data_IF_457436347030
#
_entry.id   IF_457436347030
#
_cell.length_a   1.000
_cell.length_b   1.000
_cell.length_c   1.000
_cell.angle_alpha   90.00
_cell.angle_beta   90.00
_cell.angle_gamma   90.00
#
_symmetry.space_group_name_H-M   'P 1'
#
loop_
_entity.id
_entity.type
_entity.pdbx_description
1 polymer ?
#
# COMPACT_ATOMS: atom_id res chain seq x y z
N UNK A 1 -5.91 -63.86 8.45
CA UNK A 1 -7.09 -62.92 8.26
C UNK A 1 -7.39 -63.17 6.47
N UNK A 2 -9.13 -63.31 6.32
CA UNK A 2 -9.40 -63.13 5.50
C UNK A 2 -8.98 -62.02 4.48
N UNK A 3 -8.43 -62.08 3.28
CA UNK A 3 -7.77 -60.94 2.28
C UNK A 3 -9.34 -60.07 2.09
N UNK A 4 -9.98 -60.16 1.91
CA UNK A 4 -11.08 -59.49 2.00
C UNK A 4 -11.80 -58.15 2.85
N UNK A 5 -11.10 -58.64 4.32
CA UNK A 5 -11.18 -58.00 5.54
C UNK A 5 -9.72 -57.07 5.48
N UNK A 6 -9.24 -57.70 5.13
CA UNK A 6 -8.01 -56.27 4.89
C UNK A 6 -7.74 -55.03 4.00
N UNK A 7 -9.03 -55.92 2.57
CA UNK A 7 -8.54 -54.91 1.99
C UNK A 7 -9.69 -53.70 2.60
N UNK A 8 -11.06 -53.88 2.97
CA UNK A 8 -11.58 -52.98 3.47
C UNK A 8 -11.20 -52.03 4.74
N UNK A 9 -10.05 -52.78 5.25
CA UNK A 9 -9.73 -51.81 6.03
C UNK A 9 -8.34 -50.72 5.96
N UNK A 10 -7.72 -51.21 4.33
CA UNK A 10 -7.32 -50.51 3.97
C UNK A 10 -7.51 -49.09 3.07
N UNK A 11 -8.59 -49.36 2.64
CA UNK A 11 -9.80 -48.47 2.23
C UNK A 11 -10.02 -47.31 3.40
N UNK A 12 -10.99 -47.70 4.38
CA UNK A 12 -10.89 -47.03 5.47
C UNK A 12 -9.90 -46.47 5.61
N UNK A 13 -8.59 -46.86 6.35
CA UNK A 13 -7.47 -45.71 6.63
C UNK A 13 -6.66 -44.77 5.40
N UNK A 14 -7.01 -45.28 4.08
CA UNK A 14 -6.86 -44.42 3.27
C UNK A 14 -8.00 -43.53 2.87
N UNK A 15 -8.95 -43.66 2.90
CA UNK A 15 -9.95 -42.58 3.40
C UNK A 15 -9.81 -41.74 4.11
N UNK A 16 -9.04 -41.75 5.59
CA UNK A 16 -8.76 -40.94 6.63
C UNK A 16 -7.84 -40.28 6.44
N UNK A 17 -6.39 -40.28 5.41
CA UNK A 17 -5.82 -40.33 5.73
C UNK A 17 -5.67 -39.40 4.29
N UNK A 18 -6.64 -39.42 3.30
CA UNK A 18 -6.78 -38.28 2.67
C UNK A 18 -7.40 -36.57 3.06
N UNK A 19 -8.67 -37.42 4.34
CA UNK A 19 -9.02 -36.58 5.06
C UNK A 19 -8.50 -35.71 5.39
N UNK A 20 -7.43 -36.38 6.49
CA UNK A 20 -6.33 -35.67 7.04
C UNK A 20 -5.69 -34.94 6.56
N UNK A 21 -4.89 -35.16 5.07
CA UNK A 21 -4.02 -34.38 4.69
C UNK A 21 -5.14 -33.19 4.08
N UNK A 22 -6.20 -33.27 3.55
CA UNK A 22 -6.76 -32.29 3.24
C UNK A 22 -7.27 -30.95 4.47
N UNK A 23 -7.44 -31.01 5.44
CA UNK A 23 -7.45 -30.95 6.56
C UNK A 23 -6.10 -29.98 7.13
N UNK A 24 -4.96 -30.84 6.82
CA UNK A 24 -3.92 -30.26 7.11
C UNK A 24 -3.91 -28.98 6.04
N UNK A 25 -3.70 -29.82 4.47
CA UNK A 25 -3.44 -28.52 3.37
C UNK A 25 -4.63 -27.07 3.83
N UNK A 26 -5.42 -26.81 4.28
CA UNK A 26 -6.65 -26.33 4.84
C UNK A 26 -6.32 -25.33 5.80
N UNK A 27 -5.32 -25.74 6.93
CA UNK A 27 -4.91 -25.52 7.90
C UNK A 27 -3.45 -24.63 7.24
N UNK A 28 -2.27 -25.19 6.73
CA UNK A 28 -1.54 -24.66 5.76
C UNK A 28 -2.03 -23.50 5.00
N UNK A 29 -3.02 -23.32 4.03
CA UNK A 29 -3.69 -22.43 3.37
C UNK A 29 -3.86 -21.28 4.33
N UNK A 30 -4.97 -21.35 5.65
CA UNK A 30 -5.15 -20.12 6.68
C UNK A 30 -3.76 -19.49 7.08
N UNK A 31 -2.91 -20.57 7.35
CA UNK A 31 -1.08 -20.09 7.61
C UNK A 31 -0.59 -18.63 6.56
N UNK A 32 -0.67 -19.29 5.53
CA UNK A 32 0.62 -18.95 4.47
C UNK A 32 -1.16 -17.50 4.17
N UNK A 33 -1.98 -17.30 4.40
CA UNK A 33 -3.13 -16.30 4.17
C UNK A 33 -2.23 -14.98 5.61
N UNK A 34 -2.71 -15.42 6.29
CA UNK A 34 -1.95 -14.66 7.58
C UNK A 34 -0.42 -14.19 7.38
N UNK A 35 0.81 -14.97 6.73
CA UNK A 35 2.00 -14.64 6.20
C UNK A 35 1.24 -13.95 5.38
N UNK A 36 0.83 -13.76 4.60
CA UNK A 36 0.76 -12.72 3.38
C UNK A 36 0.63 -11.79 3.64
N UNK A 37 -0.90 -11.51 5.04
CA UNK A 37 -1.41 -10.73 4.98
C UNK A 37 0.07 -9.51 6.39
N UNK A 38 0.75 -10.17 6.92
CA UNK A 38 1.98 -9.64 7.44
C UNK A 38 2.73 -8.81 6.93
N UNK A 39 3.13 -9.86 5.55
CA UNK A 39 4.17 -9.62 4.65
C UNK A 39 4.22 -8.00 4.46
N UNK A 40 2.47 -8.04 3.68
CA UNK A 40 2.00 -7.16 2.90
C UNK A 40 1.79 -5.68 4.10
N UNK A 41 1.82 -5.88 5.31
CA UNK A 41 1.78 -4.63 6.10
C UNK A 41 3.62 -4.53 6.73
N UNK A 42 4.00 -5.64 6.70
CA UNK A 42 5.30 -4.69 6.76
C UNK A 42 5.79 -4.12 5.30
N UNK A 43 5.52 -4.91 4.04
CA UNK A 43 5.92 -4.23 3.14
C UNK A 43 5.51 -2.51 3.00
N UNK A 44 4.25 -2.42 3.50
CA UNK A 44 3.50 -0.82 3.50
C UNK A 44 4.35 0.02 4.34
N UNK A 45 4.86 -0.89 5.06
CA UNK A 45 5.51 -0.02 6.95
C UNK A 45 7.09 0.51 6.35
N UNK A 46 7.47 0.00 5.74
CA UNK A 46 9.14 -0.27 5.18
C UNK A 46 9.25 0.68 4.00
N UNK A 47 8.02 1.22 2.92
CA UNK A 47 7.09 1.94 2.21
C UNK A 47 7.65 3.37 2.67
N UNK A 48 6.64 3.56 3.72
CA UNK A 48 6.41 4.44 4.47
C UNK A 48 7.70 5.42 5.23
N UNK A 49 8.24 4.36 5.96
CA UNK A 49 9.82 4.54 6.58
C UNK A 49 10.80 5.17 5.53
N UNK A 50 10.97 4.53 4.65
CA UNK A 50 11.89 5.24 3.36
C UNK A 50 11.57 6.50 2.77
N UNK A 51 10.36 6.85 2.72
CA UNK A 51 10.13 7.86 2.08
C UNK A 51 10.53 9.02 3.21
N UNK A 52 9.60 8.68 4.74
CA UNK A 52 10.52 9.16 5.78
C UNK A 52 11.80 9.68 6.04
N UNK A 53 12.61 8.32 5.72
CA UNK A 53 14.21 8.82 5.85
C UNK A 53 14.66 9.25 4.49
N UNK A 54 14.19 9.32 3.61
CA UNK A 54 14.38 10.07 2.01
C UNK A 54 14.65 11.64 2.72
N UNK A 55 13.21 12.34 3.35
CA UNK A 55 12.55 13.26 3.85
C UNK A 55 13.93 13.85 4.77
N UNK A 56 13.74 12.80 6.02
CA UNK A 56 15.19 13.49 6.98
C UNK A 56 16.52 13.62 6.67
N UNK A 57 17.33 12.33 5.53
CA UNK A 57 18.28 12.19 5.05
C UNK A 57 18.50 13.81 4.48
N UNK A 58 17.64 14.10 3.16
CA UNK A 58 18.04 14.63 2.11
C UNK A 58 17.65 16.66 2.94
N UNK A 59 18.43 17.10 3.52
CA UNK A 59 17.91 18.51 3.85
C UNK A 59 17.59 19.81 3.29
N UNK A 60 17.88 19.67 1.57
CA UNK A 60 17.58 20.40 0.55
C UNK A 60 16.03 20.06 0.47
N UNK A 61 15.59 18.78 0.15
CA UNK A 61 14.27 18.52 -0.11
C UNK A 61 13.25 18.86 1.64
N UNK A 62 13.67 18.47 2.33
CA UNK A 62 13.22 18.92 3.37
C UNK A 62 13.26 20.36 3.99
N UNK A 63 14.24 21.54 3.42
CA UNK A 63 13.55 23.17 3.13
C UNK A 63 12.91 22.88 2.39
N UNK A 64 13.28 22.60 0.90
CA UNK A 64 12.43 22.48 -0.25
C UNK A 64 10.60 22.43 0.19
N UNK A 65 10.24 21.51 1.13
CA UNK A 65 9.08 21.13 1.47
C UNK A 65 8.61 21.71 2.61
N UNK A 66 9.29 22.62 3.28
CA UNK A 66 8.84 23.56 4.82
C UNK A 66 8.50 25.02 3.96
N UNK A 67 9.17 25.04 3.04
CA UNK A 67 9.70 26.66 2.14
C UNK A 67 8.02 26.42 1.38
N UNK A 68 7.35 25.33 0.64
CA UNK A 68 6.84 25.20 -0.10
C UNK A 68 5.17 25.35 1.34
N UNK A 69 5.15 24.74 2.09
CA UNK A 69 4.17 24.65 3.20
C UNK A 69 4.09 26.04 3.82
N UNK A 70 5.00 26.67 3.76
CA UNK A 70 5.05 28.40 4.79
C UNK A 70 4.93 29.73 3.97
N UNK A 71 6.03 29.43 2.76
CA UNK A 71 5.49 30.69 1.74
C UNK A 71 5.04 30.60 0.71
N UNK A 72 4.44 29.43 -0.02
CA UNK A 72 4.12 29.31 -1.13
C UNK A 72 4.99 28.75 -2.23
N UNK A 73 4.28 28.00 -3.50
CA UNK A 73 5.06 27.89 -4.68
C UNK A 73 6.07 28.68 -5.24
N UNK A 74 5.84 29.78 -5.49
CA UNK A 74 6.31 30.97 -5.90
C UNK A 74 8.10 31.07 -5.44
N UNK A 75 7.69 30.87 -4.23
CA UNK A 75 9.41 30.97 -3.41
C UNK A 75 10.56 29.78 -3.86
N UNK A 76 9.88 28.51 -4.55
CA UNK A 76 10.99 27.68 -4.65
C UNK A 76 11.73 28.38 -6.10
N UNK A 77 13.10 27.90 -6.21
CA UNK A 77 14.38 27.75 -6.68
C UNK A 77 13.35 26.51 -7.80
N UNK A 78 14.11 26.72 -8.56
CA UNK A 78 13.93 25.63 -10.05
C UNK A 78 14.26 24.21 -9.61
N UNK A 79 15.58 24.13 -8.83
CA UNK A 79 15.78 23.05 -7.81
C UNK A 79 15.14 22.55 -6.82
N UNK A 80 14.75 23.22 -5.65
CA UNK A 80 13.98 22.84 -5.05
C UNK A 80 12.52 22.37 -5.66
N UNK A 81 11.70 23.08 -6.27
CA UNK A 81 10.99 22.42 -7.46
C UNK A 81 10.80 21.17 -7.43
N UNK A 82 12.12 21.22 -8.31
CA UNK A 82 11.83 19.47 -8.94
C UNK A 82 12.60 18.79 -7.83
N UNK A 83 13.22 18.48 -6.51
CA UNK A 83 13.42 18.06 -5.57
C UNK A 83 11.80 17.72 -4.73
N UNK A 84 11.17 18.50 -4.46
CA UNK A 84 10.02 18.53 -4.13
C UNK A 84 9.06 18.20 -4.91
N UNK A 85 8.71 17.68 -6.24
CA UNK A 85 8.08 16.80 -7.26
C UNK A 85 8.19 15.69 -6.64
N UNK A 86 9.73 15.13 -6.94
CA UNK A 86 10.04 13.89 -6.60
C UNK A 86 9.71 13.14 -5.51
N UNK A 87 9.92 13.98 -4.23
CA UNK A 87 9.09 13.76 -3.02
C UNK A 87 7.66 13.18 -2.95
N UNK A 88 7.02 14.58 -3.87
CA UNK A 88 5.78 14.59 -3.95
C UNK A 88 5.07 13.18 -4.56
N UNK A 89 5.65 13.08 -6.15
CA UNK A 89 5.74 11.37 -6.53
C UNK A 89 5.64 10.41 -5.70
N UNK A 90 6.89 10.14 -5.01
CA UNK A 90 7.00 8.92 -4.28
C UNK A 90 6.03 8.88 -2.96
N UNK A 91 5.46 10.18 -2.77
CA UNK A 91 4.46 9.74 -1.57
C UNK A 91 3.12 9.48 -2.51
N UNK A 92 2.35 10.05 -3.72
CA UNK A 92 2.34 9.91 -3.93
C UNK A 92 1.45 8.05 -4.80
N UNK A 93 2.52 7.48 -5.45
CA UNK A 93 3.02 6.45 -5.73
C UNK A 93 2.90 5.33 -4.40
N UNK A 94 3.13 5.62 -3.22
CA UNK A 94 3.23 4.68 -2.05
C UNK A 94 1.32 4.95 -1.39
N UNK A 95 0.97 5.94 -1.55
CA UNK A 95 -0.75 5.42 -1.73
C UNK A 95 -1.76 5.15 -2.80
N UNK A 96 -1.21 5.13 -4.65
CA UNK A 96 -1.55 4.61 -4.97
C UNK A 96 -1.16 3.04 -4.97
N UNK A 97 -0.22 2.42 -4.60
CA UNK A 97 0.18 0.93 -3.92
C UNK A 97 -1.26 0.60 -3.20
N UNK A 98 -1.22 1.66 -2.23
CA UNK A 98 -2.45 1.17 -1.03
C UNK A 98 -3.47 1.05 -1.53
N UNK A 99 -4.01 1.99 -2.17
CA UNK A 99 -5.06 1.98 -2.94
C UNK A 99 -5.69 0.61 -4.21
N UNK A 100 -4.55 0.35 -4.90
CA UNK A 100 -4.45 -0.93 -5.33
C UNK A 100 -5.01 -2.17 -5.05
N UNK A 101 -4.14 -2.23 -3.60
CA UNK A 101 -4.15 -3.30 -2.18
C UNK A 101 -5.66 -2.98 -1.64
N UNK A 102 -6.50 -2.36 -1.54
CA UNK A 102 -7.58 -1.88 -1.12
C UNK A 102 -8.76 -2.57 -2.36
N UNK A 103 -8.54 -2.21 -3.65
CA UNK A 103 -9.14 -2.79 -4.84
C UNK A 103 -9.21 -3.89 -4.60
N UNK A 104 -8.30 -4.57 -4.53
CA UNK A 104 -8.01 -6.39 -4.43
C UNK A 104 -8.53 -7.18 -3.29
N UNK A 105 -9.08 -5.98 -2.20
CA UNK A 105 -9.52 -6.60 -0.87
C UNK A 105 -8.18 -6.91 -0.53
N UNK A 106 -7.18 -6.37 -0.48
CA UNK A 106 -6.17 -7.25 0.69
C UNK A 106 -5.98 -5.99 1.58
N UNK A 107 -6.14 -4.60 1.20
CA UNK A 107 -6.30 -3.79 2.63
C UNK A 107 -8.26 -3.39 2.94
N UNK A 108 -7.78 -3.63 4.52
CA UNK A 108 -9.59 -2.98 4.67
C UNK A 108 -9.92 -1.14 4.70
N UNK A 109 -11.13 -1.03 4.48
CA UNK A 109 -11.86 -0.18 4.34
C UNK A 109 -11.36 0.83 4.94
N UNK A 110 -11.25 0.46 6.18
CA UNK A 110 -10.74 1.06 7.92
C UNK A 110 -9.23 1.85 7.54
N UNK A 111 -8.26 0.72 6.87
CA UNK A 111 -6.89 1.04 6.56
C UNK A 111 -6.78 2.21 5.48
N UNK A 112 -7.38 1.95 4.34
CA UNK A 112 -7.70 3.30 3.11
C UNK A 112 -7.91 4.28 3.67
N UNK A 113 -9.05 4.37 4.59
CA UNK A 113 -9.95 5.27 4.89
C UNK A 113 -8.79 6.31 5.87
N UNK A 114 -7.48 5.41 6.72
CA UNK A 114 -6.98 6.30 7.59
C UNK A 114 -5.78 6.65 6.48
N UNK A 115 -5.65 6.08 5.41
CA UNK A 115 -4.18 6.57 4.46
C UNK A 115 -4.89 7.82 3.83
N UNK A 116 -5.91 8.06 3.25
CA UNK A 116 -6.74 9.16 2.80
C UNK A 116 -6.83 10.33 3.90
N UNK A 117 -7.30 9.97 4.46
CA UNK A 117 -7.26 10.94 6.14
C UNK A 117 -5.69 11.57 6.37
N UNK A 118 -4.64 10.75 6.09
CA UNK A 118 -3.60 11.40 6.32
C UNK A 118 -2.81 12.02 5.13
N UNK A 119 -3.46 11.59 3.63
CA UNK A 119 -2.84 12.31 2.93
C UNK A 119 -3.78 13.61 2.51
N UNK A 120 -4.97 13.76 2.85
CA UNK A 120 -5.54 14.67 2.89
C UNK A 120 -5.10 16.27 3.93
N UNK A 121 -4.55 15.23 5.59
CA UNK A 121 -4.18 16.41 6.46
C UNK A 121 -2.52 16.55 5.92
N UNK A 122 -2.01 16.01 5.28
CA UNK A 122 -0.41 16.46 5.01
C UNK A 122 -0.49 17.70 3.86
N UNK A 123 -1.76 17.34 2.94
CA UNK A 123 -1.44 18.81 2.12
C UNK A 123 -2.88 19.53 1.77
N UNK A 124 -3.81 19.61 2.41
CA UNK A 124 -5.29 20.49 2.40
C UNK A 124 -4.72 21.73 2.55
N UNK A 125 -3.93 22.31 3.24
CA UNK A 125 -3.73 23.53 3.14
C UNK A 125 -2.34 24.52 2.70
N UNK A 126 -2.02 23.43 1.21
CA UNK A 126 -0.55 23.90 0.94
C UNK A 126 -0.57 24.57 -0.57
N UNK A 127 -0.12 24.61 -1.10
CA UNK A 127 0.03 24.92 -2.97
C UNK A 127 0.49 23.44 -3.61
N UNK A 128 0.59 22.53 -2.78
CA UNK A 128 1.01 20.98 -2.92
C UNK A 128 0.22 21.09 -4.12
N UNK A 129 -1.62 21.44 -3.85
CA UNK A 129 -2.55 20.82 -5.38
C UNK A 129 -2.28 21.42 -7.21
N UNK A 130 -1.03 22.39 -6.67
CA UNK A 130 -0.98 23.07 -7.82
C UNK A 130 0.01 21.87 -8.36
N UNK A 131 0.69 20.92 -8.03
CA UNK A 131 1.32 20.16 -8.89
C UNK A 131 0.38 18.86 -8.88
N UNK A 132 -0.90 18.89 -8.98
CA UNK A 132 -1.21 17.63 -9.12
C UNK A 132 -2.43 18.05 -10.66
N UNK A 133 -1.67 18.18 -11.42
CA UNK A 133 -2.01 18.63 -12.92
C UNK A 133 -1.66 17.71 -14.02
N UNK A 134 -2.12 18.03 -14.82
CA UNK A 134 -1.96 17.40 -16.25
C UNK A 134 -1.82 16.44 -16.21
N UNK A 135 -0.41 15.88 -16.92
CA UNK A 135 1.13 15.07 -16.98
C UNK A 135 1.13 14.37 -15.58
N UNK A 136 1.01 14.81 -14.49
CA UNK A 136 1.32 14.39 -13.28
C UNK A 136 -0.29 13.45 -12.89
N UNK A 137 -1.19 13.95 -13.12
CA UNK A 137 -2.47 13.35 -13.04
C UNK A 137 -2.76 12.29 -13.48
N UNK A 138 -2.79 12.18 -15.19
CA UNK A 138 -2.58 11.11 -15.90
C UNK A 138 -1.30 10.20 -15.84
N UNK A 139 -0.60 10.20 -15.19
CA UNK A 139 0.33 9.38 -15.12
C UNK A 139 -0.09 8.18 -14.16
N UNK A 140 -1.34 8.74 -12.98
CA UNK A 140 -1.97 7.78 -12.59
C UNK A 140 -3.10 6.70 -12.86
N UNK A 141 -3.01 6.13 -12.07
CA UNK A 141 -4.29 5.34 -12.26
C UNK A 141 -5.96 5.93 -12.61
N UNK A 142 -6.68 6.21 -13.18
CA UNK A 142 -7.80 7.46 -12.99
C UNK A 142 -8.61 6.75 -11.46
N UNK A 143 -8.65 5.50 -11.28
CA UNK A 143 -9.54 5.25 -10.00
C UNK A 143 -8.98 5.69 -8.84
N UNK A 144 -7.09 6.23 -8.80
CA UNK A 144 -6.64 7.02 -7.74
C UNK A 144 -6.42 8.20 -7.61
N UNK A 145 -6.45 8.51 -9.13
CA UNK A 145 -6.43 10.25 -9.62
C UNK A 145 -7.90 10.96 -9.08
N UNK A 146 -8.95 9.67 -8.93
CA UNK A 146 -10.45 10.28 -8.69
C UNK A 146 -10.41 10.64 -6.74
N UNK A 147 -9.68 10.20 -6.45
CA UNK A 147 -9.35 9.94 -4.78
C UNK A 147 -8.48 11.24 -4.92
N UNK A 148 -8.05 11.77 -5.44
CA UNK A 148 -6.15 12.80 -4.91
C UNK A 148 -7.69 14.07 -5.54
N UNK A 149 -8.52 13.74 -6.06
CA UNK A 149 -9.07 14.94 -6.92
C UNK A 149 -10.06 15.74 -6.13
N UNK A 150 -10.60 14.37 -4.88
CA UNK A 150 -11.69 15.01 -3.71
C UNK A 150 -10.64 15.63 -2.65
N UNK A 151 -9.42 15.47 -2.84
CA UNK A 151 -8.91 15.82 -1.55
C UNK A 151 -8.24 17.37 -2.00
N UNK A 152 -7.91 17.49 -3.17
CA UNK A 152 -7.65 18.80 -3.62
C UNK A 152 -8.40 20.28 -3.96
N UNK A 153 -9.91 19.29 -4.33
CA UNK A 153 -11.22 20.04 -4.30
C UNK A 153 -12.09 20.29 -3.47
#
# INVERSE_FOLDING_TARGET
MNSKKLNDWLQVVGLFAVVLSLLFVGMQMRQDLVIADATLYQMRANSAMSISVMMIENEEARIASRKLIREGLDTLTDDERALFLFAFQSILNHYESSHYLYLQGLLSQEQWDSDIRQLHNLWRDSDVAKFWTGPIRESYRESFAMEVDRIFN
#
